data_IF_337119376229
#
_entry.id   IF_337119376229
#
_cell.length_a   1.000
_cell.length_b   1.000
_cell.length_c   1.000
_cell.angle_alpha   90.00
_cell.angle_beta   90.00
_cell.angle_gamma   90.00
#
_symmetry.space_group_name_H-M   'P 1'
#
loop_
_entity.id
_entity.type
_entity.pdbx_description
1 polymer ?
#
# COMPACT_ATOMS: atom_id res chain seq x y z
N UNK A 1 20.48 -3.67 43.40
CA UNK A 1 20.98 -4.87 42.78
C UNK A 1 19.12 -5.27 42.51
N UNK A 2 18.71 -5.14 41.58
CA UNK A 2 18.98 -5.56 40.13
C UNK A 2 19.38 -7.21 39.85
N UNK A 3 17.93 -7.87 40.05
CA UNK A 3 18.02 -9.59 39.71
C UNK A 3 17.04 -9.72 38.35
N UNK A 4 17.77 -10.17 37.41
CA UNK A 4 16.70 -10.27 36.29
C UNK A 4 15.46 -11.02 35.77
N UNK A 5 14.72 -10.22 35.37
CA UNK A 5 13.71 -10.85 34.50
C UNK A 5 13.70 -10.68 33.25
N UNK A 6 14.22 -11.80 32.98
CA UNK A 6 14.48 -11.85 30.98
C UNK A 6 13.21 -12.48 30.79
N UNK A 7 12.51 -11.55 30.09
CA UNK A 7 11.37 -12.03 29.30
C UNK A 7 11.75 -11.85 28.14
N UNK A 8 11.90 -13.14 27.55
CA UNK A 8 12.12 -13.53 25.71
C UNK A 8 11.17 -14.31 25.35
N UNK A 9 10.03 -13.13 24.78
CA UNK A 9 8.95 -13.69 24.46
C UNK A 9 8.48 -12.55 23.09
N UNK A 10 9.23 -13.21 21.79
CA UNK A 10 9.18 -12.64 20.70
C UNK A 10 9.68 -13.52 19.67
N UNK A 11 9.98 -14.69 20.19
CA UNK A 11 10.44 -16.01 18.61
C UNK A 11 9.12 -16.51 17.96
N UNK A 12 8.30 -15.68 17.25
CA UNK A 12 7.31 -16.01 16.43
C UNK A 12 7.71 -16.64 15.42
N UNK A 13 7.59 -18.08 15.44
CA UNK A 13 7.27 -18.88 13.98
C UNK A 13 8.09 -18.72 12.84
N UNK A 14 9.42 -18.78 12.59
CA UNK A 14 10.19 -19.89 11.95
C UNK A 14 9.10 -21.32 11.83
N UNK A 15 8.75 -22.14 11.05
CA UNK A 15 8.71 -23.17 10.29
C UNK A 15 9.66 -23.96 10.00
N UNK A 16 9.99 -24.95 11.15
CA UNK A 16 11.29 -25.64 11.09
C UNK A 16 11.35 -26.42 9.84
N UNK A 17 10.06 -26.79 9.24
CA UNK A 17 10.89 -27.21 7.52
C UNK A 17 10.92 -26.15 6.40
N UNK A 18 10.93 -24.91 6.51
CA UNK A 18 11.16 -24.10 5.79
C UNK A 18 13.13 -24.03 5.70
N UNK A 19 13.66 -23.92 7.01
CA UNK A 19 14.95 -23.55 7.31
C UNK A 19 15.39 -25.72 7.06
N UNK A 20 14.57 -26.27 7.05
CA UNK A 20 15.29 -27.92 6.81
C UNK A 20 15.06 -28.01 4.99
N UNK A 21 14.53 -27.36 4.37
CA UNK A 21 14.25 -27.17 2.74
C UNK A 21 15.30 -26.08 2.34
N UNK A 22 15.70 -25.06 3.03
CA UNK A 22 16.87 -23.87 2.19
C UNK A 22 18.27 -25.51 2.84
N UNK A 23 18.54 -25.61 3.73
CA UNK A 23 20.02 -26.25 4.54
C UNK A 23 19.68 -28.14 3.25
N UNK A 24 18.72 -28.24 2.75
CA UNK A 24 18.72 -29.43 2.14
C UNK A 24 19.32 -28.68 0.57
N UNK A 25 18.69 -27.50 0.19
CA UNK A 25 18.97 -27.25 -1.07
C UNK A 25 20.60 -26.53 -1.24
N UNK A 26 20.78 -25.94 -0.64
CA UNK A 26 22.22 -25.17 -0.08
C UNK A 26 23.43 -25.77 -0.94
N UNK A 27 23.41 -27.48 -0.51
CA UNK A 27 24.28 -27.82 -1.34
C UNK A 27 24.26 -27.94 -2.89
N UNK A 28 23.14 -28.01 -3.18
CA UNK A 28 22.79 -28.11 -4.73
C UNK A 28 22.72 -26.78 -5.69
N UNK A 29 22.48 -25.51 -4.65
CA UNK A 29 22.71 -24.11 -5.24
C UNK A 29 24.24 -23.40 -5.24
N UNK A 30 24.94 -23.52 -3.94
CA UNK A 30 26.10 -23.25 -4.07
C UNK A 30 26.65 -23.39 -4.58
N UNK A 31 26.95 -24.41 -5.88
CA UNK A 31 27.67 -24.64 -7.12
C UNK A 31 27.74 -23.49 -8.32
N UNK A 32 26.02 -23.20 -8.41
CA UNK A 32 25.74 -22.03 -9.43
C UNK A 32 26.08 -20.77 -8.92
N UNK A 33 26.34 -20.22 -7.64
CA UNK A 33 26.45 -19.48 -7.48
C UNK A 33 27.81 -19.15 -7.01
N UNK A 34 28.64 -20.06 -7.71
CA UNK A 34 29.95 -20.20 -8.30
C UNK A 34 30.57 -19.92 -9.52
N UNK A 35 29.54 -19.36 -9.73
CA UNK A 35 29.23 -18.92 -11.53
C UNK A 35 29.25 -17.20 -11.44
N UNK A 36 30.03 -16.33 -11.94
CA UNK A 36 30.52 -15.43 -11.51
C UNK A 36 28.86 -14.52 -12.25
N UNK A 37 29.00 -15.07 -12.97
CA UNK A 37 27.30 -14.41 -13.93
C UNK A 37 26.25 -14.75 -13.20
N UNK A 38 25.76 -15.95 -12.40
CA UNK A 38 24.48 -16.09 -12.00
C UNK A 38 24.64 -15.06 -10.69
N UNK A 39 26.05 -14.92 -9.92
CA UNK A 39 26.00 -14.57 -8.56
C UNK A 39 25.63 -13.00 -9.14
N UNK A 40 26.42 -11.95 -10.02
CA UNK A 40 26.14 -11.06 -10.70
C UNK A 40 24.86 -10.59 -10.78
N UNK A 41 24.25 -11.44 -11.75
CA UNK A 41 22.87 -11.39 -12.02
C UNK A 41 21.74 -11.29 -10.55
N UNK A 42 21.89 -12.64 -9.78
CA UNK A 42 21.12 -12.24 -8.26
C UNK A 42 21.44 -11.24 -7.31
N UNK A 43 22.43 -10.76 -7.46
CA UNK A 43 22.59 -9.67 -6.59
C UNK A 43 22.10 -8.05 -7.33
N UNK A 44 22.16 -7.83 -8.65
CA UNK A 44 21.94 -6.97 -9.33
C UNK A 44 20.10 -7.08 -9.05
N UNK A 45 19.63 -8.04 -9.13
CA UNK A 45 18.00 -8.21 -9.02
C UNK A 45 17.80 -7.99 -7.44
N UNK A 46 18.48 -8.66 -6.68
CA UNK A 46 18.46 -7.84 -5.16
C UNK A 46 18.03 -6.59 -5.03
N UNK A 47 19.21 -5.85 -5.43
CA UNK A 47 19.69 -4.18 -5.20
C UNK A 47 18.05 -3.40 -6.01
N UNK A 48 18.19 -3.97 -7.16
CA UNK A 48 17.49 -3.38 -8.25
C UNK A 48 16.07 -3.64 -7.55
N UNK A 49 15.45 -4.98 -6.92
CA UNK A 49 14.32 -4.91 -6.01
C UNK A 49 14.20 -3.51 -4.91
N UNK A 50 14.91 -3.91 -4.25
CA UNK A 50 14.86 -3.33 -2.80
C UNK A 50 15.04 -1.88 -3.40
N UNK A 51 15.59 -0.85 -4.58
CA UNK A 51 15.64 0.06 -4.94
C UNK A 51 14.33 0.22 -5.11
N UNK A 52 13.82 -0.65 -6.06
CA UNK A 52 12.08 -0.43 -6.69
C UNK A 52 11.44 -0.01 -5.52
N UNK A 53 11.67 -1.19 -4.27
CA UNK A 53 10.62 -0.79 -3.55
C UNK A 53 11.02 0.35 -2.44
N UNK A 54 11.91 0.92 -1.99
CA UNK A 54 12.35 2.32 -1.83
C UNK A 54 11.55 3.39 -2.28
N UNK A 55 11.75 3.47 -3.57
CA UNK A 55 11.24 4.15 -4.22
C UNK A 55 9.87 4.52 -4.08
N UNK A 56 8.98 3.17 -4.42
CA UNK A 56 7.74 3.09 -4.16
C UNK A 56 7.44 4.15 -2.47
N UNK A 57 8.04 3.25 -1.58
CA UNK A 57 7.61 3.61 0.03
C UNK A 57 8.04 4.96 0.14
N UNK A 58 8.98 5.63 -0.32
CA UNK A 58 9.45 7.34 -0.12
C UNK A 58 7.93 7.98 -0.96
N UNK A 59 8.08 7.73 -2.36
CA UNK A 59 7.09 8.43 -2.98
C UNK A 59 6.14 8.74 -3.03
N UNK A 60 5.25 6.94 -2.55
CA UNK A 60 4.01 6.87 -2.68
C UNK A 60 3.18 6.59 -1.19
N UNK A 61 4.07 5.76 -0.10
CA UNK A 61 3.10 5.38 0.62
C UNK A 61 4.03 6.15 1.78
N UNK A 62 4.85 7.04 1.91
CA UNK A 62 5.40 7.75 3.05
C UNK A 62 4.59 8.95 3.42
N UNK A 63 4.07 9.88 4.23
CA UNK A 63 3.18 11.02 4.68
C UNK A 63 4.16 12.08 4.22
N UNK A 64 5.17 11.90 3.32
CA UNK A 64 6.31 13.55 3.72
C UNK A 64 6.27 14.28 2.16
N UNK A 65 5.94 12.74 0.88
CA UNK A 65 5.95 13.21 -0.19
C UNK A 65 4.48 14.15 -0.99
N UNK A 66 4.58 15.16 -1.92
CA UNK A 66 3.56 15.59 -2.66
C UNK A 66 2.35 14.62 -3.46
N UNK A 67 3.45 13.54 -3.69
CA UNK A 67 2.71 12.61 -4.56
C UNK A 67 2.28 11.52 -4.01
N UNK A 68 2.48 11.56 -2.70
CA UNK A 68 2.55 10.43 -1.32
C UNK A 68 0.61 10.19 -1.91
N UNK A 69 0.27 9.26 -1.55
CA UNK A 69 -1.27 8.37 -1.62
C UNK A 69 -2.26 9.57 -0.28
N UNK A 70 -1.91 9.45 0.61
CA UNK A 70 -1.94 10.41 1.89
C UNK A 70 -2.30 11.84 1.57
N UNK A 71 -1.38 12.77 0.82
CA UNK A 71 -1.68 14.17 0.14
C UNK A 71 -2.40 14.26 -0.98
N UNK A 72 -2.27 13.11 -1.67
CA UNK A 72 -4.31 12.74 -2.61
C UNK A 72 -5.11 12.74 -2.25
N UNK A 73 -5.40 11.75 -1.34
CA UNK A 73 -6.27 11.81 -0.68
C UNK A 73 -6.62 13.18 0.23
N UNK A 74 -5.93 13.62 1.10
CA UNK A 74 -6.39 15.04 1.67
C UNK A 74 -6.80 15.97 0.59
N UNK A 75 -5.90 16.59 -0.48
CA UNK A 75 -7.24 17.17 -1.51
C UNK A 75 -8.14 16.06 -2.46
N UNK A 76 -8.60 15.20 -2.19
CA UNK A 76 -10.03 14.57 -2.75
C UNK A 76 -10.63 14.56 -1.39
N UNK A 77 -10.18 14.43 -0.36
CA UNK A 77 -11.23 14.87 1.08
C UNK A 77 -11.62 16.33 0.89
N UNK A 78 -10.83 17.55 0.54
CA UNK A 78 -11.07 18.87 0.41
C UNK A 78 -12.54 18.95 -0.83
N UNK A 79 -12.17 18.42 -1.65
CA UNK A 79 -12.79 17.97 -2.96
C UNK A 79 -14.78 17.38 -2.47
N UNK A 80 -14.37 16.52 -1.98
CA UNK A 80 -15.69 15.29 -1.04
C UNK A 80 -16.70 16.67 -0.28
N UNK A 81 -15.77 17.32 0.60
CA UNK A 81 -16.33 18.46 1.73
C UNK A 81 -16.95 19.47 0.17
N UNK A 82 -16.24 19.92 -0.36
CA UNK A 82 -17.35 20.83 -1.15
C UNK A 82 -18.11 20.57 -2.31
N UNK A 83 -18.37 19.07 -2.81
CA UNK A 83 -19.13 18.60 -3.57
C UNK A 83 -20.13 17.96 -1.96
N UNK A 84 -20.02 17.56 -0.89
CA UNK A 84 -21.27 17.77 0.56
C UNK A 84 -21.82 19.03 0.35
N UNK A 85 -21.30 20.33 0.31
CA UNK A 85 -21.62 21.68 0.27
C UNK A 85 -22.50 22.13 -0.39
N UNK A 86 -21.87 21.63 -1.93
CA UNK A 86 -22.93 21.72 -3.04
C UNK A 86 -24.13 20.82 -3.34
N UNK A 87 -24.22 19.40 -2.36
CA UNK A 87 -25.39 18.69 -2.67
C UNK A 87 -26.73 19.36 -1.03
N UNK A 88 -25.69 20.29 -0.20
CA UNK A 88 -26.50 20.41 0.67
C UNK A 88 -27.38 21.65 -0.01
N UNK A 89 -26.58 22.75 -0.61
CA UNK A 89 -27.30 24.00 -1.26
C UNK A 89 -28.63 23.71 -2.30
N UNK A 90 -29.12 22.36 -2.21
CA UNK A 90 -30.10 22.12 -3.07
C UNK A 90 -30.63 23.00 -4.28
N UNK A 91 -29.64 23.75 -5.06
CA UNK A 91 -30.15 24.12 -6.39
C UNK A 91 -29.88 23.27 -7.58
N UNK A 92 -30.14 23.31 -8.71
CA UNK A 92 -30.03 22.32 -9.35
C UNK A 92 -28.79 22.45 -10.23
N UNK A 93 -28.66 23.63 -10.21
CA UNK A 93 -26.94 23.76 -10.71
C UNK A 93 -26.06 22.99 -9.93
N UNK A 94 -26.14 23.46 -8.62
CA UNK A 94 -25.13 23.11 -7.09
C UNK A 94 -25.33 21.34 -7.20
N UNK A 95 -26.50 20.72 -7.44
CA UNK A 95 -26.34 19.27 -7.33
C UNK A 95 -26.15 18.60 -8.55
N UNK A 96 -25.97 19.40 -10.23
CA UNK A 96 -25.22 18.94 -11.21
C UNK A 96 -23.58 18.69 -11.05
N UNK A 97 -23.66 19.88 -10.32
CA UNK A 97 -21.81 20.31 -9.83
C UNK A 97 -21.35 19.23 -9.10
N UNK A 98 -21.94 18.69 -8.13
CA UNK A 98 -21.85 17.68 -7.14
C UNK A 98 -21.65 16.66 -7.51
N UNK A 99 -22.75 16.09 -8.56
CA UNK A 99 -23.11 14.75 -8.97
C UNK A 99 -21.75 14.93 -10.08
N UNK A 100 -21.34 15.63 -10.79
CA UNK A 100 -19.70 15.99 -11.64
C UNK A 100 -18.70 15.68 -10.87
N UNK A 101 -19.05 16.07 -9.76
CA UNK A 101 -17.25 16.08 -8.59
C UNK A 101 -17.32 15.02 -8.14
N UNK A 102 -18.57 14.21 -7.80
CA UNK A 102 -18.95 12.54 -7.25
C UNK A 102 -17.87 12.07 -8.04
N UNK A 103 -18.74 11.88 -9.34
CA UNK A 103 -17.70 10.66 -10.07
C UNK A 103 -16.22 10.91 -10.37
N UNK A 104 -16.00 11.95 -10.66
CA UNK A 104 -14.09 12.23 -10.36
C UNK A 104 -14.02 11.40 -8.85
N UNK A 105 -14.17 11.85 -7.81
CA UNK A 105 -13.76 11.26 -6.64
C UNK A 105 -14.04 9.92 -6.64
N UNK A 106 -15.32 9.02 -7.18
CA UNK A 106 -15.08 7.87 -7.38
C UNK A 106 -14.22 7.12 -8.28
N UNK A 107 -13.80 7.53 -9.50
CA UNK A 107 -13.06 7.68 -10.36
C UNK A 107 -11.51 7.50 -9.91
N UNK A 108 -11.30 8.67 -9.16
CA UNK A 108 -9.87 8.85 -8.28
C UNK A 108 -9.59 8.03 -7.27
N UNK A 109 -10.42 7.61 -6.47
CA UNK A 109 -10.46 6.21 -5.05
C UNK A 109 -10.21 5.21 -5.78
N UNK A 110 -11.12 5.18 -7.19
CA UNK A 110 -10.75 3.60 -7.73
C UNK A 110 -9.15 3.51 -8.23
N UNK A 111 -8.68 4.65 -9.07
CA UNK A 111 -7.28 4.31 -9.67
C UNK A 111 -6.20 4.23 -8.66
N UNK A 112 -6.83 5.01 -7.20
CA UNK A 112 -5.44 5.04 -5.76
C UNK A 112 -5.65 3.86 -5.16
N UNK A 113 -6.28 2.78 -4.84
CA UNK A 113 -7.01 1.37 -5.01
C UNK A 113 -6.04 0.69 -5.90
N UNK A 114 -6.30 0.81 -7.02
CA UNK A 114 -5.91 -0.32 -8.06
C UNK A 114 -4.32 -0.12 -7.99
N UNK A 115 -3.66 1.33 -7.53
CA UNK A 115 -1.96 1.34 -7.32
C UNK A 115 -1.92 1.03 -6.64
N UNK A 116 -2.57 0.15 -5.11
CA UNK A 116 -1.97 -0.20 -3.56
C UNK A 116 -2.33 -1.50 -3.94
N UNK A 117 -3.15 -2.31 -5.23
CA UNK A 117 -3.25 -3.91 -5.61
C UNK A 117 -1.66 -3.79 -6.17
N UNK A 118 -1.83 -3.36 -7.20
CA UNK A 118 -0.30 -3.65 -8.19
C UNK A 118 1.11 -3.00 -6.94
N UNK A 119 1.33 -2.51 -6.33
CA UNK A 119 2.45 -2.45 -5.56
C UNK A 119 2.10 -3.66 -4.36
N UNK A 120 1.15 -3.85 -3.72
CA UNK A 120 1.00 -5.65 -3.09
C UNK A 120 1.36 -6.60 -3.89
N UNK A 121 0.96 -7.06 -5.17
CA UNK A 121 1.05 -7.57 -6.11
C UNK A 121 3.24 -7.47 -6.09
N UNK A 122 3.66 -6.76 -6.36
CA UNK A 122 4.77 -6.22 -6.41
C UNK A 122 5.97 -7.06 -5.47
N UNK A 123 5.30 -6.19 -4.63
CA UNK A 123 5.62 -6.41 -2.94
C UNK A 123 5.99 -8.44 -2.72
N UNK A 124 5.13 -8.59 -2.65
CA UNK A 124 4.62 -10.31 -3.25
C UNK A 124 5.57 -10.89 -3.94
N UNK A 125 5.78 -10.49 -5.38
CA UNK A 125 7.03 -11.15 -6.19
C UNK A 125 8.39 -10.96 -5.59
N UNK A 126 8.62 -9.35 -5.31
CA UNK A 126 10.18 -9.31 -4.89
C UNK A 126 10.09 -9.25 -3.12
N UNK A 127 9.48 -10.26 -2.90
CA UNK A 127 9.56 -10.01 -0.70
C UNK A 127 10.37 -11.09 -0.35
N UNK A 128 10.48 -12.11 -1.05
CA UNK A 128 11.76 -13.21 -1.08
C UNK A 128 13.01 -12.51 -0.93
N UNK A 129 13.01 -12.02 -1.82
CA UNK A 129 14.36 -11.12 -2.32
C UNK A 129 14.78 -10.17 -1.30
N UNK A 130 13.79 -9.50 -1.08
CA UNK A 130 14.44 -8.19 0.26
C UNK A 130 14.55 -8.72 2.06
N UNK A 131 13.68 -9.59 2.08
CA UNK A 131 13.41 -10.13 3.70
C UNK A 131 12.67 -8.73 4.45
N UNK A 132 13.35 -8.83 5.72
CA UNK A 132 12.84 -7.85 7.05
C UNK A 132 12.36 -6.55 6.57
N UNK A 133 13.45 -6.13 5.48
CA UNK A 133 13.29 -4.29 4.88
C UNK A 133 11.57 -4.11 4.46
N UNK A 134 10.94 -5.64 3.96
CA UNK A 134 9.78 -5.31 3.50
C UNK A 134 8.52 -4.96 4.88
N UNK A 135 8.65 -5.48 5.95
CA UNK A 135 7.79 -4.97 6.81
C UNK A 135 7.11 -3.79 6.82
N UNK A 136 8.32 -3.04 7.09
CA UNK A 136 7.55 -1.24 7.67
C UNK A 136 6.68 -0.71 5.73
N UNK A 137 7.24 -1.37 4.70
CA UNK A 137 6.69 -1.04 3.53
C UNK A 137 5.11 -1.70 3.68
N UNK A 138 4.97 -2.49 3.64
CA UNK A 138 3.90 -3.83 3.96
C UNK A 138 2.95 -3.02 4.93
N UNK A 139 3.19 -2.57 5.93
CA UNK A 139 2.45 -1.53 6.74
C UNK A 139 1.97 -0.38 6.64
N UNK A 140 3.33 0.26 5.80
CA UNK A 140 2.54 1.30 5.21
C UNK A 140 1.72 1.33 3.88
N UNK A 141 1.67 0.41 3.29
CA UNK A 141 0.87 0.25 2.24
C UNK A 141 -0.54 -0.10 2.91
N UNK A 142 -0.79 -0.86 3.85
CA UNK A 142 -2.12 -1.61 4.49
C UNK A 142 -2.65 -0.34 5.25
N UNK A 143 -2.27 0.74 5.76
CA UNK A 143 -2.71 2.09 6.28
C UNK A 143 -2.99 2.45 4.82
N UNK A 144 -2.02 2.71 3.50
CA UNK A 144 -3.02 3.55 2.46
C UNK A 144 -4.00 3.56 1.80
N UNK A 145 -4.41 1.28 2.27
CA UNK A 145 -5.32 0.57 1.23
C UNK A 145 -6.66 0.72 2.61
N UNK A 146 -6.51 1.19 3.87
CA UNK A 146 -7.31 1.33 4.56
C UNK A 146 -7.96 2.44 4.66
N UNK A 147 -7.03 3.89 4.73
CA UNK A 147 -7.80 4.88 4.38
C UNK A 147 -8.25 5.77 2.49
N UNK A 148 -7.94 4.71 1.50
CA UNK A 148 -8.68 4.65 0.51
C UNK A 148 -9.60 4.42 0.88
N UNK A 149 -10.13 2.89 1.41
CA UNK A 149 -11.47 2.09 1.60
C UNK A 149 -12.36 3.12 2.22
N UNK A 150 -12.10 3.86 3.37
CA UNK A 150 -12.45 4.89 4.21
C UNK A 150 -12.95 5.64 3.18
N UNK A 151 -11.90 6.77 2.20
CA UNK A 151 -12.48 7.72 1.46
C UNK A 151 -13.70 7.26 0.75
N UNK A 152 -13.25 5.80 -0.35
CA UNK A 152 -14.56 5.56 -1.26
C UNK A 152 -15.51 5.33 -0.26
N UNK A 153 -15.73 4.36 0.58
CA UNK A 153 -17.02 4.31 1.16
C UNK A 153 -17.67 6.13 1.54
N UNK A 154 -17.14 6.88 1.87
CA UNK A 154 -17.89 8.59 2.54
C UNK A 154 -18.25 8.57 1.13
N UNK A 155 -17.59 8.83 -0.06
CA UNK A 155 -17.97 9.08 -1.42
C UNK A 155 -18.97 8.40 -2.02
N UNK A 156 -19.28 6.94 -1.74
CA UNK A 156 -20.68 5.82 -2.07
C UNK A 156 -21.65 6.72 -1.01
N UNK A 157 -21.49 6.66 0.63
CA UNK A 157 -22.73 7.16 1.33
C UNK A 157 -23.03 8.35 0.64
N UNK A 158 -22.14 9.70 0.30
CA UNK A 158 -22.09 10.90 -0.01
C UNK A 158 -23.45 10.80 -1.72
N UNK A 159 -23.05 9.83 -2.11
CA UNK A 159 -24.00 9.69 -3.92
C UNK A 159 -25.08 8.57 -3.63
N UNK A 160 -25.24 8.27 -2.20
CA UNK A 160 -26.50 7.22 -2.14
C UNK A 160 -27.70 8.09 -1.72
N UNK A 161 -27.09 9.53 -0.37
CA UNK A 161 -27.88 10.37 0.24
C UNK A 161 -28.55 11.00 -0.92
N UNK A 162 -27.71 11.52 -2.13
CA UNK A 162 -27.77 12.45 -3.18
C UNK A 162 -29.24 11.77 -4.55
N UNK A 163 -28.84 10.53 -3.90
CA UNK A 163 -30.06 9.55 -4.81
C UNK A 163 -31.36 9.34 -4.03
N UNK A 164 -31.08 9.25 -2.88
CA UNK A 164 -32.76 9.50 -1.97
C UNK A 164 -33.07 10.93 -1.93
N UNK A 165 -32.53 11.70 -1.86
CA UNK A 165 -33.13 13.20 -2.62
C UNK A 165 -33.92 13.54 -3.87
N UNK A 166 -33.80 12.39 -4.78
CA UNK A 166 -34.44 12.94 -5.76
C UNK A 166 -35.08 12.04 -6.32
N UNK A 167 -35.56 10.99 -5.35
CA UNK A 167 -36.94 9.88 -5.38
C UNK A 167 -37.82 10.71 -4.24
#
# INVERSE_FOLDING_TARGET
LAGAMSGDEGSEGRSPEGANMIARLAPQLVPWFQWPEIRRVSLTQRHVAHEVVMLIYQRYLTNTAPTSISARLDKLGMRLNCAQAAQSKGSPDATAMASGGLLVLEQSAFVLAQNCENYADLFEHIGFTIGDELDPVCTALLECIERITSFRDAVIRLREHARAQHE
#
